data_IF_488542660959
#
_entry.id   IF_488542660959
#
_cell.length_a   1.000
_cell.length_b   1.000
_cell.length_c   1.000
_cell.angle_alpha   90.00
_cell.angle_beta   90.00
_cell.angle_gamma   90.00
#
_symmetry.space_group_name_H-M   'P 1'
#
loop_
_entity.id
_entity.type
_entity.pdbx_description
1 polymer ?
#
# COMPACT_ATOMS: atom_id res chain seq x y z
N UNK A 1 -42.17 15.60 -1.55
CA UNK A 1 -41.29 16.88 -1.01
C UNK A 1 -40.99 16.75 0.48
N UNK A 2 -39.72 16.10 0.60
CA UNK A 2 -38.69 15.49 2.03
C UNK A 2 -37.96 16.70 2.67
N UNK A 3 -38.47 17.77 3.22
CA UNK A 3 -37.65 18.40 4.16
C UNK A 3 -36.17 17.82 4.67
N UNK A 4 -35.22 18.45 4.55
CA UNK A 4 -33.76 18.00 4.02
C UNK A 4 -33.73 18.82 5.59
N UNK A 5 -33.53 18.44 6.97
CA UNK A 5 -33.12 19.09 7.82
C UNK A 5 -31.30 19.92 8.02
N UNK A 6 -31.54 21.14 8.76
CA UNK A 6 -30.47 21.78 8.41
C UNK A 6 -29.17 22.04 8.60
N UNK A 7 -28.50 21.66 8.15
CA UNK A 7 -26.94 21.60 8.15
C UNK A 7 -26.65 22.92 9.25
N UNK A 8 -26.13 22.40 10.61
CA UNK A 8 -25.18 22.96 11.65
C UNK A 8 -23.76 22.56 11.81
N UNK A 9 -23.41 23.59 11.26
CA UNK A 9 -21.64 23.06 11.50
C UNK A 9 -21.41 23.21 12.64
N UNK A 10 -20.48 21.84 13.19
CA UNK A 10 -19.58 22.24 14.67
C UNK A 10 -18.15 21.98 14.48
N UNK A 11 -17.73 23.08 15.24
CA UNK A 11 -16.31 23.42 15.46
C UNK A 11 -16.01 22.25 16.33
N UNK A 12 -14.68 21.71 15.71
CA UNK A 12 -13.79 20.71 16.56
C UNK A 12 -12.47 21.18 17.24
N UNK A 13 -12.61 21.25 18.73
CA UNK A 13 -11.64 21.71 19.54
C UNK A 13 -10.68 20.20 19.39
N UNK A 14 -9.65 20.75 19.25
CA UNK A 14 -8.35 19.05 20.01
C UNK A 14 -8.35 19.70 21.24
N UNK A 15 -8.43 18.85 22.11
CA UNK A 15 -8.29 18.37 23.52
C UNK A 15 -7.14 18.09 23.72
N UNK A 16 -5.90 19.11 24.00
CA UNK A 16 -4.91 18.39 24.35
C UNK A 16 -4.12 17.11 25.30
N UNK A 17 -3.91 16.02 24.58
CA UNK A 17 -2.69 14.99 25.37
C UNK A 17 -1.54 15.02 24.79
N UNK A 18 -0.39 15.34 25.35
CA UNK A 18 1.07 15.02 24.97
C UNK A 18 0.74 13.70 24.65
N UNK A 19 0.83 13.44 23.14
CA UNK A 19 1.60 11.98 22.79
C UNK A 19 2.76 12.37 22.77
N UNK A 20 3.34 11.67 23.50
CA UNK A 20 4.81 10.89 23.30
C UNK A 20 5.55 10.88 21.83
N UNK A 21 5.97 11.49 21.40
CA UNK A 21 6.77 12.06 20.32
C UNK A 21 7.96 11.11 20.41
N UNK A 22 7.65 9.21 19.54
CA UNK A 22 8.32 8.86 19.02
C UNK A 22 8.84 9.44 17.70
N UNK A 23 9.34 10.68 17.53
CA UNK A 23 9.84 11.14 16.34
C UNK A 23 10.86 10.21 15.86
N UNK A 24 10.64 9.16 15.38
CA UNK A 24 11.94 8.77 14.19
C UNK A 24 12.04 9.70 13.54
N UNK A 25 13.34 10.39 13.53
CA UNK A 25 13.94 11.06 12.86
C UNK A 25 14.13 10.20 11.25
N UNK A 26 13.62 10.38 10.16
CA UNK A 26 13.46 10.15 9.18
C UNK A 26 14.14 11.52 8.30
N UNK A 27 15.21 11.23 8.05
CA UNK A 27 16.06 12.39 7.15
C UNK A 27 15.18 12.41 5.89
N UNK A 28 14.90 13.83 5.83
CA UNK A 28 13.75 13.97 4.75
C UNK A 28 14.93 14.31 3.38
N UNK A 29 15.99 14.36 3.32
CA UNK A 29 16.75 14.93 2.40
C UNK A 29 17.61 14.24 1.84
N UNK A 30 17.87 12.35 1.54
CA UNK A 30 18.77 11.74 1.41
C UNK A 30 17.87 11.72 -0.56
N UNK A 31 18.55 12.24 -1.24
CA UNK A 31 18.33 11.84 -2.57
C UNK A 31 18.95 10.15 -2.90
N UNK A 32 17.60 9.45 -2.62
CA UNK A 32 18.03 8.44 -2.67
C UNK A 32 18.33 7.90 -4.27
N UNK A 33 19.40 7.41 -5.00
CA UNK A 33 19.76 7.15 -6.06
C UNK A 33 18.87 5.72 -6.52
N UNK A 34 19.15 5.47 -8.01
CA UNK A 34 18.12 4.41 -8.44
C UNK A 34 18.16 3.46 -7.47
N UNK A 35 17.16 2.66 -7.22
CA UNK A 35 17.09 1.41 -6.31
C UNK A 35 18.25 -0.11 -7.02
N UNK A 36 18.36 -0.45 -6.09
CA UNK A 36 19.68 -1.49 -7.08
C UNK A 36 18.29 -2.80 -7.36
N UNK A 37 18.67 -3.21 -8.65
CA UNK A 37 17.72 -4.41 -9.67
C UNK A 37 17.08 -5.29 -8.76
N UNK A 38 15.75 -5.16 -8.35
CA UNK A 38 14.94 -6.25 -7.75
C UNK A 38 14.84 -6.07 -6.34
N UNK A 39 15.41 -4.77 -6.01
CA UNK A 39 14.78 -4.31 -4.63
C UNK A 39 13.67 -3.13 -4.69
N UNK A 40 13.16 -2.86 -3.40
CA UNK A 40 12.07 -1.92 -3.26
C UNK A 40 12.43 -1.38 -2.06
N UNK A 41 12.03 -0.02 -1.89
CA UNK A 41 11.47 0.85 -0.97
C UNK A 41 10.34 1.42 -0.50
N UNK A 42 9.90 1.90 1.05
CA UNK A 42 8.93 2.34 0.58
C UNK A 42 8.89 3.76 0.37
N UNK A 43 7.93 4.59 -0.14
CA UNK A 43 7.86 5.83 -0.32
C UNK A 43 8.10 6.76 0.63
N UNK A 44 8.76 8.38 0.35
CA UNK A 44 8.99 8.96 1.35
C UNK A 44 7.45 9.42 1.26
N UNK A 45 7.54 10.27 2.85
CA UNK A 45 6.39 10.47 3.30
C UNK A 45 5.06 9.34 4.07
N UNK A 46 5.46 8.16 4.25
CA UNK A 46 4.54 7.47 4.92
C UNK A 46 5.26 6.95 6.44
N UNK A 47 3.81 7.07 7.28
CA UNK A 47 4.09 7.34 8.94
C UNK A 47 2.85 6.26 9.60
N UNK A 48 3.99 5.57 10.27
CA UNK A 48 2.82 4.88 11.39
C UNK A 48 2.13 5.05 11.80
N UNK A 49 0.89 5.13 12.24
CA UNK A 49 -0.03 5.87 13.26
C UNK A 49 -1.00 4.26 14.41
N UNK A 50 -1.13 4.48 15.45
CA UNK A 50 -1.90 3.97 16.12
C UNK A 50 -2.75 4.79 16.48
N UNK A 51 -4.10 4.34 15.92
CA UNK A 51 -5.52 4.74 15.81
C UNK A 51 -6.43 3.68 16.33
N UNK A 52 -6.85 3.78 17.94
CA UNK A 52 -7.90 2.54 18.01
C UNK A 52 -7.10 1.18 18.75
N UNK A 53 -6.10 0.80 18.70
CA UNK A 53 -5.66 -0.11 18.74
C UNK A 53 -4.90 -0.98 17.46
N UNK A 54 -5.40 0.19 16.46
CA UNK A 54 -4.76 -0.86 15.51
C UNK A 54 -3.74 0.13 14.37
N UNK A 55 -2.74 -0.72 13.74
CA UNK A 55 -1.65 0.34 13.56
C UNK A 55 -2.23 0.53 12.15
N UNK A 56 -1.47 1.76 11.39
CA UNK A 56 -2.26 2.49 10.25
C UNK A 56 -1.01 3.18 9.53
N UNK A 57 -0.66 3.11 8.45
CA UNK A 57 0.63 3.37 7.44
C UNK A 57 0.23 4.00 6.71
N UNK A 58 -0.31 5.89 7.08
CA UNK A 58 -1.17 6.91 6.66
C UNK A 58 -0.06 7.26 5.81
N UNK A 59 0.28 7.91 4.22
CA UNK A 59 0.94 9.01 3.60
C UNK A 59 0.46 10.33 4.43
N UNK A 60 1.91 11.25 4.12
CA UNK A 60 1.52 12.61 4.67
C UNK A 60 2.41 13.45 3.42
N UNK A 61 1.77 14.77 3.43
CA UNK A 61 2.94 15.62 2.74
C UNK A 61 2.35 15.41 1.48
N UNK A 62 3.75 15.26 0.56
CA UNK A 62 3.45 15.30 -0.87
C UNK A 62 3.01 13.85 -1.40
N UNK A 63 3.43 12.70 -0.35
CA UNK A 63 2.85 11.14 -0.35
C UNK A 63 1.65 10.88 -0.65
N UNK A 64 0.74 12.14 -0.09
CA UNK A 64 -0.65 11.78 -0.58
C UNK A 64 -1.51 11.75 -1.63
N UNK A 65 -0.53 12.30 -2.91
CA UNK A 65 -1.00 12.80 -4.07
C UNK A 65 -0.53 11.57 -4.78
N UNK A 66 0.13 11.00 -4.60
CA UNK A 66 0.89 8.89 -4.89
C UNK A 66 0.38 7.78 -4.41
N UNK A 67 -0.20 7.71 -2.74
CA UNK A 67 -0.74 6.86 -2.47
C UNK A 67 -2.52 6.92 -2.44
N UNK A 68 -2.94 5.57 -2.84
CA UNK A 68 -4.29 5.28 -3.10
C UNK A 68 -5.31 5.34 -2.16
N UNK A 69 -4.54 4.75 -0.74
CA UNK A 69 -5.50 4.38 0.51
C UNK A 69 -4.07 4.43 1.55
N UNK A 70 -5.04 4.46 2.67
CA UNK A 70 -3.76 4.84 4.17
C UNK A 70 -4.15 2.84 4.27
N UNK A 71 -2.95 2.07 4.90
CA UNK A 71 -2.84 0.54 4.91
C UNK A 71 -3.27 0.44 6.09
N UNK A 72 -3.97 -0.96 6.72
CA UNK A 72 -4.22 -0.74 8.29
C UNK A 72 -3.48 -2.14 8.11
N UNK A 73 -2.53 -1.98 9.68
CA UNK A 73 -2.03 -3.09 9.62
C UNK A 73 -2.44 -3.96 11.08
N UNK A 74 -2.18 -5.09 10.67
CA UNK A 74 -2.26 -5.94 11.76
C UNK A 74 -0.84 -5.90 12.62
N UNK A 75 -0.92 -6.45 14.03
CA UNK A 75 0.60 -6.71 14.64
C UNK A 75 1.39 -7.08 14.40
N UNK A 76 1.73 -8.29 13.05
CA UNK A 76 2.68 -8.92 12.95
C UNK A 76 3.04 -8.26 11.12
N UNK A 77 1.86 -7.61 10.49
CA UNK A 77 2.58 -6.69 9.26
C UNK A 77 3.09 -5.22 9.70
N UNK A 78 2.31 -4.80 10.77
CA UNK A 78 3.26 -3.78 11.38
C UNK A 78 4.94 -3.93 11.88
N UNK A 79 5.17 -5.29 12.17
CA UNK A 79 6.44 -5.34 12.58
C UNK A 79 7.36 -5.83 11.28
N UNK A 80 6.34 -6.22 10.45
CA UNK A 80 6.74 -6.22 9.02
C UNK A 80 7.68 -5.09 8.53
N UNK A 81 6.64 -4.22 8.20
CA UNK A 81 6.50 -2.77 7.42
C UNK A 81 8.05 -1.87 8.68
N UNK A 82 7.90 -2.51 10.00
CA UNK A 82 9.21 -1.59 10.79
C UNK A 82 10.51 -2.02 9.91
N UNK A 83 10.48 -3.60 9.37
CA UNK A 83 11.52 -3.57 8.86
C UNK A 83 11.88 -3.28 7.19
N UNK A 84 11.22 -2.74 6.99
CA UNK A 84 11.08 -2.51 5.06
C UNK A 84 11.63 -0.76 5.81
N UNK A 85 11.24 -0.06 6.35
CA UNK A 85 11.47 1.27 6.68
C UNK A 85 12.95 0.97 7.20
N UNK A 86 14.02 0.54 7.61
CA UNK A 86 15.31 0.42 7.22
C UNK A 86 15.77 1.12 6.56
N UNK A 87 15.41 0.87 5.20
CA UNK A 87 15.80 1.60 3.66
C UNK A 87 15.63 0.42 2.38
N UNK A 88 16.10 -0.30 1.59
CA UNK A 88 15.82 -0.35 0.52
C UNK A 88 15.91 -2.18 0.95
N UNK A 89 15.13 -2.83 0.25
CA UNK A 89 14.92 -4.45 0.96
C UNK A 89 14.33 -5.16 -0.30
N UNK A 90 14.73 -6.65 -0.04
CA UNK A 90 14.06 -7.82 -1.10
C UNK A 90 13.37 -8.28 -0.27
N UNK A 91 12.35 -9.27 -0.73
CA UNK A 91 11.38 -9.94 0.08
C UNK A 91 12.46 -11.38 0.73
N UNK A 92 13.47 -11.49 0.41
CA UNK A 92 14.62 -12.22 0.57
C UNK A 92 15.09 -12.04 2.14
N UNK A 93 15.04 -10.75 1.93
CA UNK A 93 15.62 -10.29 3.22
C UNK A 93 14.96 -9.39 4.08
N UNK A 94 13.13 -9.21 4.25
CA UNK A 94 12.20 -9.01 5.06
C UNK A 94 11.89 -10.90 5.68
N UNK A 95 12.23 -11.76 4.75
CA UNK A 95 11.91 -13.07 5.42
C UNK A 95 12.45 -13.34 6.29
N UNK A 96 14.23 -13.04 5.80
CA UNK A 96 14.94 -13.68 7.23
C UNK A 96 14.98 -12.57 8.07
N UNK A 97 15.02 -11.49 8.06
CA UNK A 97 14.48 -10.92 9.68
C UNK A 97 13.74 -11.07 9.92
N UNK A 98 12.17 -11.79 9.52
CA UNK A 98 10.88 -11.65 10.29
C UNK A 98 11.31 -13.47 10.75
N UNK A 99 11.85 -14.46 10.16
CA UNK A 99 12.28 -15.56 10.53
C UNK A 99 13.01 -15.22 12.38
N UNK A 100 13.92 -14.50 11.96
CA UNK A 100 14.60 -14.06 14.13
C UNK A 100 13.58 -13.77 14.54
N UNK A 101 12.07 -12.86 14.33
CA UNK A 101 11.75 -12.44 14.89
C UNK A 101 10.12 -13.18 15.41
N UNK A 102 10.14 -13.72 14.49
CA UNK A 102 8.28 -14.66 14.37
C UNK A 102 8.71 -16.05 14.35
N UNK A 103 7.70 -16.50 15.34
CA UNK A 103 7.88 -18.41 15.64
C UNK A 103 7.79 -18.82 14.49
N UNK A 104 7.72 -19.52 13.51
CA UNK A 104 6.61 -19.64 12.22
C UNK A 104 7.36 -20.25 11.50
N UNK A 105 6.82 -20.94 10.10
CA UNK A 105 7.83 -21.61 9.13
C UNK A 105 8.09 -20.77 7.86
N UNK A 106 9.10 -20.96 7.21
CA UNK A 106 9.70 -19.98 6.47
C UNK A 106 8.47 -19.57 5.35
N UNK A 107 7.70 -21.07 4.46
CA UNK A 107 7.14 -21.26 3.35
C UNK A 107 5.46 -20.12 4.16
N UNK A 108 5.38 -20.22 5.08
CA UNK A 108 3.91 -19.45 5.60
C UNK A 108 4.67 -17.93 5.44
N UNK A 109 5.44 -17.46 6.17
CA UNK A 109 6.24 -16.24 6.64
C UNK A 109 5.95 -15.58 5.18
N UNK A 110 7.47 -16.15 4.26
CA UNK A 110 7.41 -15.98 2.90
C UNK A 110 5.98 -16.01 1.75
N UNK A 111 5.23 -16.56 2.36
CA UNK A 111 3.72 -16.18 1.62
C UNK A 111 2.77 -14.69 2.32
N UNK A 112 3.39 -14.48 3.67
CA UNK A 112 2.17 -13.32 4.06
C UNK A 112 3.67 -12.15 4.12
N UNK A 113 4.67 -12.21 3.61
CA UNK A 113 5.41 -10.93 3.56
C UNK A 113 5.31 -10.61 1.44
N UNK A 114 5.14 -11.75 1.04
CA UNK A 114 4.69 -11.39 -0.39
C UNK A 114 3.22 -10.69 -0.44
N UNK A 115 2.08 -11.16 -0.06
CA UNK A 115 0.88 -10.65 0.11
C UNK A 115 1.24 -9.20 0.70
N UNK A 116 1.91 -8.64 1.71
CA UNK A 116 1.87 -7.75 2.35
C UNK A 116 2.64 -7.15 1.25
N UNK A 117 3.48 -7.05 0.73
CA UNK A 117 4.35 -6.76 -0.64
C UNK A 117 3.16 -6.31 -1.56
N UNK A 118 2.91 -6.82 -2.21
CA UNK A 118 1.65 -7.07 -2.84
C UNK A 118 0.58 -5.51 -2.71
N UNK A 119 0.16 -5.94 -1.37
CA UNK A 119 -0.82 -4.87 -0.82
C UNK A 119 -0.21 -3.12 -1.22
N UNK A 120 0.99 -3.43 -0.58
CA UNK A 120 1.54 -1.82 -0.41
C UNK A 120 1.96 -1.31 -1.72
N UNK A 121 2.76 -2.42 -2.61
CA UNK A 121 2.22 -1.94 -3.84
C UNK A 121 1.37 -1.78 -4.87
N UNK A 122 0.33 -2.46 -4.90
CA UNK A 122 -0.59 -2.23 -5.48
C UNK A 122 -1.84 -0.49 -4.45
N UNK A 123 -1.08 -0.33 -3.29
CA UNK A 123 -1.70 0.92 -2.74
C UNK A 123 -1.02 2.21 -3.07
N UNK A 124 0.33 2.08 -4.11
CA UNK A 124 1.50 2.91 -4.23
C UNK A 124 2.02 3.17 -3.48
N UNK A 125 2.53 2.30 -2.41
CA UNK A 125 3.27 2.84 -1.07
C UNK A 125 4.68 2.44 -1.22
N UNK A 126 5.04 1.80 -2.48
CA UNK A 126 6.43 1.25 -2.27
C UNK A 126 6.63 1.73 -3.69
N UNK A 127 8.24 1.91 -3.79
CA UNK A 127 8.70 2.31 -5.17
C UNK A 127 10.32 1.59 -5.50
N UNK A 128 10.80 1.31 -6.72
CA UNK A 128 11.86 0.68 -7.23
C UNK A 128 11.76 -0.07 -8.62
N UNK A 129 12.57 -0.77 -9.04
CA UNK A 129 12.04 -1.83 -10.38
C UNK A 129 11.46 -3.14 -10.41
N UNK A 130 11.36 -3.43 -9.14
CA UNK A 130 10.53 -4.57 -8.86
C UNK A 130 9.10 -4.24 -8.78
N UNK A 131 8.90 -3.06 -8.26
CA UNK A 131 7.15 -2.69 -8.40
C UNK A 131 6.67 -2.48 -10.06
N UNK A 132 7.46 -2.05 -10.43
CA UNK A 132 7.14 -2.33 -12.14
C UNK A 132 6.75 -3.61 -12.70
N UNK A 133 7.63 -4.95 -12.16
CA UNK A 133 7.31 -5.74 -12.70
C UNK A 133 6.06 -6.39 -12.65
N UNK A 134 5.99 -6.11 -10.85
CA UNK A 134 4.83 -6.45 -10.05
C UNK A 134 3.52 -6.23 -10.83
N UNK A 135 3.45 -4.56 -11.36
CA UNK A 135 2.23 -4.25 -11.53
C UNK A 135 2.07 -4.95 -13.15
N UNK A 136 3.11 -4.69 -14.07
CA UNK A 136 2.60 -5.05 -15.56
C UNK A 136 2.62 -6.51 -15.15
N UNK A 137 2.96 -7.44 -14.09
CA UNK A 137 2.18 -8.95 -14.13
C UNK A 137 0.73 -8.96 -13.10
N UNK A 138 0.25 -7.85 -13.02
CA UNK A 138 -0.82 -7.42 -12.15
C UNK A 138 -2.18 -7.24 -13.11
N UNK A 139 -1.63 -6.08 -14.21
CA UNK A 139 -2.51 -5.78 -14.85
C UNK A 139 -2.97 -6.32 -16.22
N UNK A 140 -4.67 -6.61 -15.71
CA UNK A 140 -5.47 -7.07 -16.70
C UNK A 140 -5.65 -6.11 -17.59
N UNK A 141 -5.40 -6.26 -19.01
CA UNK A 141 -5.95 -5.63 -19.59
C UNK A 141 -7.17 -5.55 -20.38
N UNK A 142 -8.77 -4.86 -20.14
CA UNK A 142 -9.66 -4.98 -20.72
C UNK A 142 -9.92 -4.26 -21.55
N UNK A 143 -9.60 -5.03 -23.15
CA UNK A 143 -9.71 -4.37 -24.49
C UNK A 143 -11.20 -4.86 -23.85
N UNK A 144 -12.38 -3.50 -24.44
CA UNK A 144 -13.85 -3.25 -25.04
C UNK A 144 -13.95 -2.76 -26.16
N UNK A 145 -14.70 -3.15 -26.95
CA UNK A 145 -15.02 -2.23 -28.27
C UNK A 145 -16.36 -1.68 -28.26
N UNK A 146 -16.17 -0.54 -28.06
CA UNK A 146 -17.55 0.49 -27.73
C UNK A 146 -17.88 1.23 -28.68
N UNK A 147 -18.78 0.90 -29.49
CA UNK A 147 -20.02 1.60 -30.52
C UNK A 147 -20.23 3.26 -30.06
N UNK A 148 -20.26 4.16 -30.59
CA UNK A 148 -20.74 5.20 -30.27
C UNK A 148 -21.97 5.89 -31.46
N UNK A 149 -22.95 6.22 -31.30
CA UNK A 149 -23.69 6.82 -32.14
C UNK A 149 -24.41 8.14 -31.62
N UNK A 150 -24.25 9.53 -32.30
CA UNK A 150 -24.60 10.40 -31.78
C UNK A 150 -23.89 11.07 -30.17
N UNK A 151 -22.71 10.68 -30.15
CA UNK A 151 -21.78 10.47 -28.40
C UNK A 151 -22.68 9.96 -27.73
N UNK A 152 -23.25 9.00 -27.49
CA UNK A 152 -23.94 8.17 -26.96
C UNK A 152 -23.40 6.33 -27.01
N UNK A 153 -23.06 5.63 -25.92
CA UNK A 153 -22.46 4.73 -26.26
C UNK A 153 -24.35 3.69 -27.01
N UNK A 154 -24.04 2.71 -27.93
CA UNK A 154 -24.83 2.22 -28.43
C UNK A 154 -24.95 0.65 -28.56
N UNK A 155 -23.41 0.32 -28.12
CA UNK A 155 -23.44 -1.13 -27.77
C UNK A 155 -21.64 -1.01 -27.05
N UNK A 156 -21.45 -1.91 -26.11
CA UNK A 156 -20.32 -2.79 -25.72
C UNK A 156 -20.15 -4.07 -25.63
N UNK A 157 -19.43 -4.62 -26.44
CA UNK A 157 -18.88 -6.08 -25.98
C UNK A 157 -18.00 -6.45 -25.38
N UNK A 158 -17.92 -6.57 -23.97
CA UNK A 158 -16.86 -6.96 -23.38
C UNK A 158 -16.42 -8.34 -22.95
N UNK A 159 -15.29 -8.51 -24.28
CA UNK A 159 -14.77 -9.77 -23.75
C UNK A 159 -14.01 -10.00 -22.27
N UNK A 160 -14.81 -10.48 -21.68
CA UNK A 160 -13.93 -11.01 -20.13
C UNK A 160 -12.51 -11.88 -20.60
N UNK A 161 -11.78 -11.90 -20.67
CA UNK A 161 -10.39 -12.56 -20.89
C UNK A 161 -10.25 -13.06 -19.52
N UNK A 162 -10.46 -14.23 -19.05
CA UNK A 162 -10.45 -15.19 -18.12
C UNK A 162 -9.40 -15.02 -17.30
N UNK A 163 -8.50 -14.78 -16.11
CA UNK A 163 -7.65 -15.14 -15.65
C UNK A 163 -7.32 -16.62 -15.37
N UNK A 164 -6.51 -17.43 -15.65
CA UNK A 164 -5.95 -18.88 -15.47
C UNK A 164 -4.69 -18.31 -14.43
N UNK A 165 -4.96 -18.05 -12.83
CA UNK A 165 -3.90 -17.94 -11.73
C UNK A 165 -3.77 -19.73 -11.49
N UNK A 166 -2.60 -20.50 -12.02
CA UNK A 166 -2.63 -21.60 -11.54
C UNK A 166 -1.85 -21.42 -10.12
N UNK A 167 -2.36 -21.84 -9.25
CA UNK A 167 -2.57 -21.83 -7.71
C UNK A 167 -2.35 -23.40 -7.86
N UNK A 168 -0.74 -23.76 -8.05
CA UNK A 168 -0.08 -25.21 -7.86
C UNK A 168 -0.33 -25.31 -6.18
N UNK A 169 -1.56 -26.15 -5.92
CA UNK A 169 -1.21 -27.40 -4.88
C UNK A 169 -0.25 -27.34 -3.85
#
# INVERSE_FOLDING_TARGET
>A
MEKRAPYIPVEAWVVGKQEEKVALHHDVNQEHGPAEPGHMRLIDGLKMREVAGQTLLTPVGDAVSRVRQSAVLNREAAALVRMMMDGEFTVDAIVEKGLHTFRGEEPVLRRDVEKLVDNLCLAGMLEGDEVEKRLRGATTTLSGVTVMENGRPVSSKVESVRRSLNLKD
#
